data_IF_619574348603
#
_entry.id   IF_619574348603
#
_cell.length_a   1.000
_cell.length_b   1.000
_cell.length_c   1.000
_cell.angle_alpha   90.00
_cell.angle_beta   90.00
_cell.angle_gamma   90.00
#
_symmetry.space_group_name_H-M   'P 1'
#
loop_
_entity.id
_entity.type
_entity.pdbx_description
1 polymer ?
#
# COMPACT_ATOMS: atom_id res chain seq x y z
N UNK A 1 -4.09 -3.47 31.54
CA UNK A 1 -4.64 -3.55 29.76
C UNK A 1 -4.00 -2.52 29.42
N UNK A 2 -3.11 -3.08 28.09
CA UNK A 2 -2.83 -2.53 27.31
C UNK A 2 -3.29 -1.95 25.69
N UNK A 3 -3.59 -0.53 25.71
CA UNK A 3 -4.65 0.13 24.75
C UNK A 3 -4.09 0.56 23.70
N UNK A 4 -3.59 0.07 22.32
CA UNK A 4 -3.46 1.32 21.18
C UNK A 4 -4.52 2.31 20.13
N UNK A 5 -3.95 3.33 20.26
CA UNK A 5 -4.85 4.08 19.12
C UNK A 5 -3.89 3.86 17.72
N UNK A 6 -4.81 4.01 17.11
CA UNK A 6 -4.20 4.30 15.55
C UNK A 6 -5.05 5.28 14.21
N UNK A 7 -4.78 6.43 14.55
CA UNK A 7 -5.55 7.28 14.10
C UNK A 7 -5.03 7.32 12.79
N UNK A 8 -5.80 8.04 11.83
CA UNK A 8 -5.30 8.03 10.37
C UNK A 8 -6.82 9.10 9.55
N UNK A 9 -6.43 9.43 8.78
CA UNK A 9 -7.43 9.71 7.33
C UNK A 9 -7.93 8.81 7.17
N UNK A 10 -7.31 7.53 6.73
CA UNK A 10 -7.96 6.48 6.18
C UNK A 10 -8.29 6.38 4.49
N UNK A 11 -7.40 7.32 3.71
CA UNK A 11 -8.33 8.09 2.67
C UNK A 11 -7.42 7.54 1.42
N UNK A 12 -7.31 6.14 0.49
CA UNK A 12 -8.19 5.09 1.25
C UNK A 12 -6.70 4.62 2.10
N UNK A 13 -7.42 3.61 3.35
CA UNK A 13 -6.54 2.32 4.15
C UNK A 13 -5.58 1.45 3.11
N UNK A 14 -4.67 1.04 3.30
CA UNK A 14 -4.00 0.25 2.66
C UNK A 14 -2.73 -0.85 3.27
N UNK A 15 -2.02 -1.80 3.01
CA UNK A 15 -1.64 -2.91 3.22
C UNK A 15 -0.62 -2.78 4.14
N UNK A 16 0.34 -1.58 3.82
CA UNK A 16 0.89 -0.83 4.67
C UNK A 16 0.40 -0.77 6.45
N UNK A 17 -1.24 0.36 6.41
CA UNK A 17 -1.48 0.38 7.76
C UNK A 17 -2.04 -1.17 8.15
N UNK A 18 -2.00 -2.28 7.52
CA UNK A 18 -2.52 -3.32 8.32
C UNK A 18 -1.25 -4.34 8.78
N UNK A 19 -0.05 -3.75 8.08
CA UNK A 19 0.81 -4.07 8.55
C UNK A 19 1.56 -3.47 9.76
N UNK A 20 1.35 -2.29 10.29
CA UNK A 20 1.55 -1.25 11.35
C UNK A 20 0.70 -2.32 12.23
N UNK A 21 -1.00 -2.73 12.27
CA UNK A 21 -1.75 -3.22 12.90
C UNK A 21 -0.88 -4.49 13.31
N UNK A 22 -0.95 -5.18 12.28
CA UNK A 22 -0.07 -6.39 12.79
C UNK A 22 0.50 -6.88 13.74
N UNK A 23 2.10 -5.90 13.39
CA UNK A 23 3.24 -5.53 14.33
C UNK A 23 2.82 -5.05 15.81
N UNK A 24 2.07 -4.41 15.37
CA UNK A 24 1.02 -3.68 16.56
C UNK A 24 0.72 -4.78 17.88
N UNK A 25 0.17 -5.42 17.52
CA UNK A 25 -0.75 -6.61 17.82
C UNK A 25 0.40 -7.58 18.38
N UNK A 26 1.39 -7.95 17.76
CA UNK A 26 2.13 -9.34 18.04
C UNK A 26 2.88 -8.23 18.92
N UNK A 27 4.31 -7.14 18.64
CA UNK A 27 4.99 -6.49 19.41
C UNK A 27 4.71 -5.74 21.06
N UNK A 28 3.61 -5.48 20.64
CA UNK A 28 3.12 -4.59 22.12
C UNK A 28 2.20 -5.08 22.84
N UNK A 29 1.89 -6.65 22.92
CA UNK A 29 1.06 -7.48 23.60
C UNK A 29 -0.55 -6.86 24.06
N UNK A 30 -1.23 -6.15 22.92
CA UNK A 30 -2.23 -5.49 22.75
C UNK A 30 -3.38 -6.22 23.43
N UNK A 31 -4.14 -5.65 24.17
CA UNK A 31 -5.83 -5.86 24.71
C UNK A 31 -6.49 -5.39 23.91
N UNK A 32 -6.25 -4.33 23.16
CA UNK A 32 -7.32 -3.38 21.80
C UNK A 32 -6.48 -3.05 21.54
N UNK A 33 -6.85 -2.54 20.38
CA UNK A 33 -6.52 -1.24 19.43
C UNK A 33 -7.34 -0.55 18.35
N UNK A 34 -7.64 0.46 18.75
CA UNK A 34 -8.43 1.39 18.10
C UNK A 34 -8.14 1.91 17.02
N UNK A 35 -8.82 1.81 15.85
CA UNK A 35 -8.55 2.43 14.83
C UNK A 35 -9.83 3.62 14.87
N UNK A 36 -8.62 4.55 14.61
CA UNK A 36 -9.79 6.27 14.52
C UNK A 36 -9.98 6.85 13.25
N UNK A 37 -10.63 6.47 12.33
CA UNK A 37 -10.85 6.97 11.28
C UNK A 37 -11.08 8.54 11.60
N UNK A 38 -10.30 9.94 11.54
CA UNK A 38 -10.03 11.35 11.05
C UNK A 38 -11.17 12.04 10.31
N UNK A 39 -11.92 12.70 10.58
CA UNK A 39 -13.31 13.86 10.00
C UNK A 39 -12.10 14.12 8.37
N UNK A 40 -11.36 15.45 9.27
CA UNK A 40 -10.08 15.92 8.60
C UNK A 40 -9.17 15.84 9.75
N UNK A 41 -7.95 15.71 8.80
CA UNK A 41 -6.54 15.89 9.79
C UNK A 41 -5.94 17.05 9.70
N UNK A 42 -5.82 17.68 11.38
CA UNK A 42 -5.43 19.12 11.18
C UNK A 42 -4.34 19.79 10.11
N UNK A 43 -3.63 18.96 9.56
CA UNK A 43 -2.72 19.15 8.24
C UNK A 43 -2.66 19.01 7.21
N UNK A 44 -4.47 18.56 6.95
CA UNK A 44 -5.13 18.44 5.33
C UNK A 44 -6.19 19.75 5.44
N UNK A 45 -6.90 19.77 3.93
CA UNK A 45 -7.95 20.75 3.33
C UNK A 45 -8.81 19.59 3.28
N UNK A 46 -8.67 18.81 3.11
CA UNK A 46 -9.87 17.71 2.34
C UNK A 46 -9.49 16.21 2.00
N UNK A 47 -10.65 15.38 2.22
CA UNK A 47 -10.28 14.18 1.61
C UNK A 47 -10.93 13.83 1.15
N UNK A 48 -10.57 12.54 -0.23
CA UNK A 48 -10.75 12.37 -1.44
C UNK A 48 -12.02 11.55 -1.23
N UNK A 49 -12.39 10.59 -0.51
CA UNK A 49 -13.78 9.50 0.08
C UNK A 49 -14.61 10.50 1.15
N UNK A 50 -15.18 10.49 1.13
CA UNK A 50 -16.27 11.01 2.20
C UNK A 50 -16.47 10.08 3.48
N UNK A 51 -16.58 10.60 4.80
CA UNK A 51 -16.57 9.59 5.82
C UNK A 51 -16.74 8.59 5.91
N UNK A 52 -18.63 8.23 5.41
CA UNK A 52 -19.32 6.99 5.21
C UNK A 52 -18.28 5.74 4.53
N UNK A 53 -17.89 6.20 3.59
CA UNK A 53 -16.98 5.02 2.58
C UNK A 53 -15.79 5.08 3.28
N UNK A 54 -14.65 6.23 4.10
CA UNK A 54 -13.51 5.78 4.64
C UNK A 54 -13.90 4.64 5.81
N UNK A 55 -15.06 5.00 6.52
CA UNK A 55 -15.15 3.64 7.70
C UNK A 55 -15.72 2.53 7.01
N UNK A 56 -16.32 2.24 5.58
CA UNK A 56 -16.49 1.08 5.48
C UNK A 56 -14.98 0.14 4.54
N UNK A 57 -14.33 1.34 4.56
CA UNK A 57 -13.18 1.09 3.63
C UNK A 57 -12.28 0.56 5.07
N UNK A 58 -11.97 1.06 5.90
CA UNK A 58 -11.49 0.80 7.46
C UNK A 58 -12.07 -0.89 8.22
N UNK A 59 -13.05 -0.34 8.32
CA UNK A 59 -14.10 -1.95 8.62
C UNK A 59 -13.30 -2.84 7.67
N UNK A 60 -13.36 -2.91 6.50
CA UNK A 60 -12.97 -4.16 5.22
C UNK A 60 -11.36 -4.34 5.48
N UNK A 61 -10.51 -3.67 5.56
CA UNK A 61 -9.44 -3.09 5.57
C UNK A 61 -8.57 -3.69 7.29
N UNK A 62 -9.66 -3.29 8.27
CA UNK A 62 -9.29 -3.77 9.84
C UNK A 62 -9.72 -4.72 10.70
N UNK A 63 -10.93 -5.04 10.35
CA UNK A 63 -12.17 -6.25 10.57
C UNK A 63 -12.11 -7.27 10.89
N UNK A 64 -10.89 -7.81 10.29
CA UNK A 64 -10.38 -9.16 10.45
C UNK A 64 -9.06 -9.20 11.65
N UNK A 65 -9.03 -8.40 11.81
CA UNK A 65 -7.84 -8.86 13.42
C UNK A 65 -8.76 -8.54 15.10
N UNK A 66 -8.44 -9.69 15.05
CA UNK A 66 -9.93 -10.20 16.44
C UNK A 66 -9.24 -9.18 17.57
N UNK A 67 -8.47 -8.30 17.83
CA UNK A 67 -8.33 -6.89 18.74
C UNK A 67 -8.36 -5.99 18.68
N UNK A 68 -8.72 -6.07 17.44
CA UNK A 68 -9.09 -4.41 16.50
C UNK A 68 -10.63 -3.94 16.69
N UNK A 69 -10.79 -2.89 17.25
CA UNK A 69 -12.31 -1.92 17.06
C UNK A 69 -12.20 -0.94 15.98
N UNK A 70 -12.69 -0.42 15.68
CA UNK A 70 -13.07 0.91 14.40
C UNK A 70 -14.24 1.48 15.27
N UNK A 71 -13.50 2.85 15.42
CA UNK A 71 -14.26 3.74 16.04
C UNK A 71 -14.98 5.28 15.43
N UNK A 72 -15.94 5.33 14.83
CA UNK A 72 -16.53 6.47 13.82
C UNK A 72 -16.40 7.89 14.58
N UNK A 73 -16.25 7.79 15.78
CA UNK A 73 -16.19 9.31 16.71
C UNK A 73 -15.76 10.55 15.52
N UNK A 74 -14.44 10.48 15.31
CA UNK A 74 -14.14 11.41 14.59
C UNK A 74 -14.37 11.82 13.53
N UNK A 75 -15.32 10.91 13.00
CA UNK A 75 -16.03 11.02 11.46
C UNK A 75 -16.96 11.84 11.82
N UNK A 76 -17.72 12.09 12.69
CA UNK A 76 -18.88 12.59 13.53
C UNK A 76 -18.91 13.74 13.86
N UNK A 77 -17.51 14.50 14.04
CA UNK A 77 -17.38 15.97 14.56
C UNK A 77 -17.15 15.96 12.76
N UNK A 78 -17.92 17.49 12.53
CA UNK A 78 -18.31 17.94 11.48
C UNK A 78 -16.72 19.43 11.61
N UNK A 79 -15.61 18.60 11.87
CA UNK A 79 -14.55 19.44 11.83
C UNK A 79 -13.01 19.06 12.31
N UNK A 80 -11.91 19.64 12.41
CA UNK A 80 -10.82 18.74 12.55
C UNK A 80 -10.68 17.89 13.42
N UNK A 81 -10.42 16.86 13.51
CA UNK A 81 -10.00 15.69 14.33
C UNK A 81 -8.76 16.24 15.23
N UNK A 82 -8.40 16.25 16.18
CA UNK A 82 -7.50 16.19 17.50
C UNK A 82 -7.25 15.06 17.92
N UNK A 83 -6.35 14.47 17.95
CA UNK A 83 -5.61 13.33 18.90
C UNK A 83 -5.67 13.66 20.19
N UNK A 84 -5.46 14.55 20.53
CA UNK A 84 -5.26 14.95 22.11
C UNK A 84 -6.95 14.31 22.63
N UNK A 85 -7.53 15.40 21.61
CA UNK A 85 -9.15 14.79 22.47
C UNK A 85 -9.52 13.33 22.25
N UNK A 86 -9.14 12.71 21.67
CA UNK A 86 -9.26 11.11 21.40
C UNK A 86 -8.54 10.33 22.33
N UNK A 87 -7.61 10.42 22.96
CA UNK A 87 -6.72 10.16 23.61
C UNK A 87 -7.73 10.61 24.89
N UNK A 88 -7.90 11.56 24.88
CA UNK A 88 -8.59 11.84 26.81
C UNK A 88 -9.62 11.56 26.57
N UNK A 89 -10.54 10.89 25.75
CA UNK A 89 -11.65 10.34 25.83
C UNK A 89 -11.55 8.54 26.33
N UNK A 90 -10.42 8.58 25.11
CA UNK A 90 -10.25 6.55 25.34
C UNK A 90 -9.83 6.49 26.58
N UNK A 91 -9.23 7.32 27.15
CA UNK A 91 -8.07 7.06 28.67
C UNK A 91 -9.34 7.47 29.76
N UNK A 92 -10.73 7.97 29.29
CA UNK A 92 -11.64 8.08 30.44
C UNK A 92 -12.49 6.71 30.65
N UNK A 93 -12.97 6.20 29.09
CA UNK A 93 -13.74 5.03 28.90
C UNK A 93 -12.98 3.96 29.37
N UNK A 94 -11.99 3.70 29.14
CA UNK A 94 -10.97 2.38 29.19
C UNK A 94 -9.82 2.27 30.27
N UNK A 95 -9.48 3.33 31.05
CA UNK A 95 -8.65 3.73 31.80
C UNK A 95 -7.58 2.70 31.71
N UNK A 96 -6.68 2.53 30.20
CA UNK A 96 -5.48 1.39 30.50
C UNK A 96 -4.59 1.65 30.94
N UNK A 97 -3.66 0.56 31.42
CA UNK A 97 -2.67 1.03 32.67
C UNK A 97 -1.32 1.32 31.22
N UNK A 98 -1.13 1.01 30.10
CA UNK A 98 -0.75 1.26 29.16
C UNK A 98 -1.20 1.61 27.69
N UNK A 99 -1.24 2.80 27.15
CA UNK A 99 -1.65 3.58 26.05
C UNK A 99 -0.65 4.08 25.19
N UNK A 100 -0.73 3.31 24.07
CA UNK A 100 0.24 3.36 23.02
C UNK A 100 -0.29 4.54 22.05
N UNK A 101 -0.04 5.10 21.44
CA UNK A 101 -0.34 5.89 20.13
C UNK A 101 0.84 5.07 18.92
N UNK A 102 -0.13 5.01 18.28
CA UNK A 102 0.78 4.48 16.53
C UNK A 102 1.24 5.49 15.80
N UNK A 103 2.13 5.83 15.55
CA UNK A 103 2.30 6.58 14.09
C UNK A 103 3.59 6.04 13.41
N UNK A 104 3.61 6.98 12.07
CA UNK A 104 4.35 6.14 10.92
C UNK A 104 5.36 7.35 10.83
N UNK A 105 6.48 7.05 10.67
CA UNK A 105 7.64 7.84 10.69
C UNK A 105 7.91 9.28 10.00
N UNK A 106 6.92 9.37 9.21
CA UNK A 106 6.74 10.39 8.15
C UNK A 106 5.96 11.58 9.09
N UNK A 107 5.23 11.13 10.29
CA UNK A 107 4.64 12.18 10.91
C UNK A 107 5.93 12.86 12.28
N UNK A 108 7.26 12.61 12.51
CA UNK A 108 8.06 13.08 13.26
C UNK A 108 8.58 14.24 12.65
N UNK A 109 7.85 14.44 12.20
CA UNK A 109 8.80 15.73 11.22
C UNK A 109 8.04 16.97 11.68
N UNK A 110 6.62 16.54 12.29
CA UNK A 110 5.10 17.37 12.24
C UNK A 110 5.16 17.32 13.66
N UNK A 111 5.56 16.52 14.51
CA UNK A 111 4.59 15.75 16.29
C UNK A 111 4.57 17.00 16.85
N UNK A 112 5.71 18.01 16.85
CA UNK A 112 5.64 18.83 17.98
C UNK A 112 4.70 19.84 17.61
N UNK A 113 4.23 20.36 16.33
CA UNK A 113 3.23 20.78 16.48
C UNK A 113 1.73 20.71 16.46
N UNK A 114 1.02 18.99 16.99
CA UNK A 114 0.63 18.61 17.53
C UNK A 114 -0.44 19.27 18.77
N UNK A 115 -1.62 19.38 18.32
CA UNK A 115 -2.16 19.95 19.70
C UNK A 115 -2.17 19.83 20.81
N UNK A 116 -1.54 20.55 21.97
CA UNK A 116 -1.25 19.99 23.47
C UNK A 116 -0.18 18.69 23.39
N UNK A 117 0.93 18.79 22.54
CA UNK A 117 2.39 17.88 22.37
C UNK A 117 2.84 17.51 23.56
N UNK A 118 3.03 18.67 24.22
CA UNK A 118 3.53 18.15 26.00
C UNK A 118 2.47 17.22 26.38
N UNK A 119 1.08 17.91 26.71
CA UNK A 119 0.31 17.24 27.49
C UNK A 119 -0.21 15.66 26.66
N UNK A 120 -0.10 15.47 25.49
CA UNK A 120 -0.01 14.26 24.74
C UNK A 120 1.17 13.35 25.14
N UNK A 121 2.33 13.62 24.90
CA UNK A 121 3.62 12.99 25.30
C UNK A 121 3.24 12.49 26.99
N UNK A 122 3.07 12.88 27.91
CA UNK A 122 2.76 12.47 29.43
C UNK A 122 1.35 11.18 29.31
N UNK A 123 0.49 11.48 28.21
CA UNK A 123 -0.69 10.79 28.41
C UNK A 123 -0.25 9.19 27.32
N UNK A 124 0.32 9.31 26.75
CA UNK A 124 0.61 7.79 25.73
C UNK A 124 1.64 7.72 25.36
N UNK A 125 2.69 6.82 25.54
CA UNK A 125 3.79 5.80 24.23
C UNK A 125 3.63 5.88 23.18
N UNK A 126 4.48 6.63 21.98
CA UNK A 126 4.86 7.09 20.96
C UNK A 126 5.01 5.50 20.38
N UNK A 127 4.55 4.90 19.18
CA UNK A 127 4.90 3.87 18.47
C UNK A 127 5.38 4.05 17.17
N UNK A 128 6.48 4.21 16.62
CA UNK A 128 7.16 4.59 15.29
C UNK A 128 7.12 4.20 14.60
N UNK A 129 6.45 3.38 13.61
CA UNK A 129 6.72 2.63 12.64
C UNK A 129 7.84 3.07 11.41
N UNK A 130 8.47 2.37 11.01
CA UNK A 130 10.06 2.98 10.02
C UNK A 130 9.01 3.07 8.97
N UNK A 131 9.68 3.79 7.73
CA UNK A 131 9.41 3.56 6.44
C UNK A 131 10.34 3.97 5.77
N UNK A 132 9.97 3.09 4.39
CA UNK A 132 11.43 3.24 3.26
C UNK A 132 11.38 4.66 2.92
N UNK A 133 13.01 5.51 2.50
CA UNK A 133 13.21 6.68 2.23
C UNK A 133 12.50 7.73 2.67
N UNK A 134 12.78 7.41 4.77
CA UNK A 134 13.22 8.44 5.43
C UNK A 134 14.15 8.25 6.35
N UNK A 135 15.33 9.16 6.28
CA UNK A 135 16.16 9.00 7.39
C UNK A 135 15.93 9.11 8.81
N UNK A 136 16.40 7.85 9.72
CA UNK A 136 16.05 8.31 10.97
C UNK A 136 16.42 9.48 11.56
N UNK A 137 15.13 10.14 12.02
CA UNK A 137 15.15 11.18 12.73
C UNK A 137 15.85 10.77 13.69
N UNK A 138 15.96 11.79 15.05
CA UNK A 138 16.46 11.54 16.64
C UNK A 138 15.12 11.84 16.86
N UNK A 139 15.37 10.62 17.65
CA UNK A 139 13.70 9.98 17.74
C UNK A 139 14.01 9.80 19.51
N UNK A 140 13.03 10.69 19.90
CA UNK A 140 12.99 10.60 21.41
C UNK A 140 13.53 9.03 22.26
N UNK A 141 14.61 9.14 23.09
CA UNK A 141 14.54 7.87 23.69
C UNK A 141 13.23 7.11 24.10
N UNK A 142 12.18 7.77 24.43
CA UNK A 142 11.04 6.88 25.55
C UNK A 142 9.77 6.40 24.02
N UNK A 143 10.15 6.69 22.98
CA UNK A 143 9.37 6.22 21.76
C UNK A 143 9.78 5.17 21.39
N UNK A 144 8.83 4.47 21.06
CA UNK A 144 9.37 2.55 20.60
C UNK A 144 9.29 2.77 19.30
N UNK A 145 10.43 2.24 18.68
CA UNK A 145 10.50 2.63 17.24
C UNK A 145 10.13 0.61 16.84
N UNK A 146 9.85 0.48 15.71
CA UNK A 146 9.53 -0.42 14.91
C UNK A 146 9.74 -0.55 13.56
N UNK A 147 10.56 -1.48 13.00
CA UNK A 147 11.64 -1.24 11.48
C UNK A 147 9.74 -1.64 10.63
N UNK A 148 10.06 -0.92 9.53
CA UNK A 148 9.24 -1.57 8.30
C UNK A 148 9.81 -1.27 7.68
N UNK A 149 9.54 -2.20 6.15
CA UNK A 149 10.14 -1.34 4.71
C UNK A 149 8.64 -2.08 4.13
N UNK A 150 8.00 -0.57 3.85
CA UNK A 150 6.94 -0.62 3.02
C UNK A 150 7.23 0.72 2.03
N UNK A 151 6.70 0.48 0.67
CA UNK A 151 6.85 1.68 0.06
C UNK A 151 5.30 1.55 -0.49
N UNK A 152 4.41 1.48 0.43
CA UNK A 152 3.13 2.17 -0.50
C UNK A 152 2.74 3.19 0.59
N UNK A 153 1.73 4.24 0.27
CA UNK A 153 0.87 5.14 0.40
C UNK A 153 -0.39 5.76 0.18
N UNK A 154 -1.47 6.27 0.66
CA UNK A 154 -2.76 6.36 0.18
C UNK A 154 -2.88 7.32 -0.69
N UNK A 155 -1.55 8.71 -0.96
CA UNK A 155 -1.12 9.48 -2.33
C UNK A 155 -1.15 8.12 -3.34
N UNK A 156 -0.41 7.60 -3.10
CA UNK A 156 -0.40 6.74 -4.58
C UNK A 156 -0.85 6.06 -5.19
N UNK A 157 -1.83 5.56 -4.15
CA UNK A 157 -3.61 4.83 -4.33
C UNK A 157 -4.68 5.59 -5.06
N UNK A 158 -4.59 7.16 -4.55
CA UNK A 158 -5.01 7.76 -4.46
C UNK A 158 -4.87 8.76 -6.43
N UNK A 159 -3.58 8.40 -6.96
CA UNK A 159 -3.48 8.70 -8.02
C UNK A 159 -3.32 7.39 -9.43
N UNK A 160 -3.28 6.46 -8.50
CA UNK A 160 -3.94 4.96 -9.68
C UNK A 160 -5.26 5.30 -9.89
N UNK A 161 -5.83 5.76 -8.97
CA UNK A 161 -7.66 6.22 -9.07
C UNK A 161 -7.63 6.78 -10.38
N UNK A 162 -7.24 7.60 -10.49
CA UNK A 162 -7.48 8.86 -11.48
C UNK A 162 -7.70 8.46 -12.56
N UNK A 163 -6.95 7.09 -13.33
CA UNK A 163 -7.16 6.72 -14.44
C UNK A 163 -8.31 5.43 -14.38
N UNK A 164 -9.09 5.11 -13.66
CA UNK A 164 -10.29 4.22 -13.41
C UNK A 164 -12.04 5.22 -12.98
N UNK A 165 -12.56 4.90 -13.72
CA UNK A 165 -13.71 5.12 -13.70
C UNK A 165 -14.48 5.24 -12.39
N UNK A 166 -15.10 6.54 -11.78
CA UNK A 166 -15.15 6.64 -10.63
C UNK A 166 -16.09 5.90 -9.67
N UNK A 167 -16.89 5.24 -10.44
CA UNK A 167 -17.92 4.40 -10.04
C UNK A 167 -17.49 2.81 -9.51
N UNK A 168 -16.63 2.43 -10.21
CA UNK A 168 -14.98 1.62 -9.75
C UNK A 168 -14.35 1.42 -8.74
N UNK A 169 -13.84 2.88 -8.14
CA UNK A 169 -13.01 3.27 -7.13
C UNK A 169 -13.51 2.74 -5.73
N UNK A 170 -14.25 2.52 -5.58
CA UNK A 170 -14.37 1.50 -3.85
C UNK A 170 -14.50 0.20 -4.27
N UNK A 171 -14.80 -0.65 -5.64
CA UNK A 171 -14.30 -1.96 -6.02
C UNK A 171 -12.67 -2.12 -5.82
N UNK A 172 -12.04 -0.92 -6.57
CA UNK A 172 -10.92 -1.22 -6.71
C UNK A 172 -9.93 -1.30 -4.91
N UNK A 173 -10.11 0.00 -4.48
CA UNK A 173 -9.58 0.13 -3.05
C UNK A 173 -9.92 -0.72 -2.32
N UNK A 174 -11.10 -2.03 -2.55
CA UNK A 174 -11.38 -2.86 -1.47
C UNK A 174 -11.03 -4.31 -2.07
N UNK A 175 -10.63 -4.45 -3.50
CA UNK A 175 -9.95 -5.45 -4.13
C UNK A 175 -8.16 -5.03 -3.31
N UNK A 176 -7.74 -6.12 -3.46
CA UNK A 176 -5.87 -6.62 -2.65
C UNK A 176 -5.24 -5.46 -3.32
N UNK A 177 -5.33 -4.21 -3.30
CA UNK A 177 -4.79 -2.84 -4.06
C UNK A 177 -2.92 -2.83 -3.31
N UNK A 178 -3.04 -3.68 -2.38
CA UNK A 178 -1.50 -3.92 -2.09
C UNK A 178 -0.42 -4.93 -2.56
N UNK A 179 -1.47 -5.91 -2.78
CA UNK A 179 -0.47 -7.08 -3.56
C UNK A 179 -0.37 -6.20 -5.50
N UNK A 180 -1.15 -6.20 -6.00
CA UNK A 180 -1.13 -5.83 -8.03
C UNK A 180 -0.16 -5.11 -7.76
N UNK A 181 -0.70 -3.88 -7.52
CA UNK A 181 0.08 -2.78 -7.98
C UNK A 181 1.62 -2.32 -7.27
N UNK A 182 1.81 -3.13 -6.41
CA UNK A 182 2.66 -3.24 -5.31
C UNK A 182 3.70 -4.54 -6.55
N UNK A 183 3.27 -5.21 -7.29
CA UNK A 183 3.66 -6.26 -8.13
C UNK A 183 4.19 -5.43 -9.28
N UNK A 184 3.29 -4.79 -9.89
CA UNK A 184 3.38 -3.98 -11.32
C UNK A 184 4.57 -2.94 -10.91
N UNK A 185 4.92 -2.57 -10.04
CA UNK A 185 5.61 -1.56 -9.60
C UNK A 185 7.09 -2.12 -9.75
N UNK A 186 7.06 -3.23 -8.68
CA UNK A 186 8.02 -4.04 -8.07
C UNK A 186 8.58 -4.26 -9.52
N UNK A 187 7.76 -5.22 -10.50
CA UNK A 187 8.45 -6.04 -11.79
C UNK A 187 8.92 -4.84 -12.77
N UNK A 188 8.26 -3.34 -12.93
CA UNK A 188 9.18 -2.46 -13.55
C UNK A 188 10.20 -1.51 -13.06
N UNK A 189 10.30 -1.56 -11.56
CA UNK A 189 11.75 -1.62 -10.77
C UNK A 189 13.06 -2.42 -10.84
N UNK A 190 12.40 -3.40 -10.81
CA UNK A 190 13.06 -4.46 -11.19
C UNK A 190 14.08 -4.82 -12.85
N UNK A 191 13.30 -4.46 -13.74
CA UNK A 191 13.48 -4.07 -14.55
C UNK A 191 13.91 -3.11 -15.64
N UNK A 192 13.94 -1.58 -14.90
CA UNK A 192 14.74 -0.35 -14.85
C UNK A 192 16.06 -0.55 -14.25
N UNK A 193 16.00 -1.25 -13.16
CA UNK A 193 17.52 -1.47 -12.43
C UNK A 193 18.50 -2.21 -12.97
N UNK A 194 17.69 -3.62 -14.05
CA UNK A 194 18.48 -4.74 -14.23
C UNK A 194 18.84 -4.07 -15.97
N UNK A 195 18.24 -2.98 -16.24
CA UNK A 195 18.82 -2.21 -17.36
C UNK A 195 18.06 -2.82 -18.87
N UNK A 196 16.92 -3.18 -18.74
CA UNK A 196 15.64 -3.16 -19.50
C UNK A 196 14.85 -1.68 -20.26
N UNK A 197 14.58 -2.09 -21.39
CA UNK A 197 14.54 -0.38 -22.04
C UNK A 197 12.84 -0.90 -22.33
N UNK A 198 12.46 0.53 -23.30
CA UNK A 198 11.03 0.25 -23.03
C UNK A 198 9.96 -0.15 -22.54
N UNK A 199 9.89 -0.45 -21.02
CA UNK A 199 9.08 -1.04 -19.97
C UNK A 199 7.70 -0.39 -20.43
N UNK A 200 6.88 -0.57 -20.77
CA UNK A 200 5.24 -0.54 -21.02
C UNK A 200 4.52 -1.47 -20.26
N UNK A 201 3.41 -0.77 -19.71
CA UNK A 201 2.48 -1.98 -18.53
C UNK A 201 0.82 -1.13 -19.42
N UNK A 202 0.89 -2.55 -19.94
CA UNK A 202 -0.75 -2.16 -20.70
C UNK A 202 -1.73 -2.83 -19.79
N UNK A 203 -2.76 -2.17 -19.71
CA UNK A 203 -4.04 -2.35 -18.34
C UNK A 203 -5.16 -2.91 -19.61
N UNK A 204 -5.21 -4.15 -19.48
CA UNK A 204 -6.43 -5.09 -19.95
C UNK A 204 -7.74 -5.32 -19.04
N UNK A 205 -7.94 -4.83 -17.91
CA UNK A 205 -8.89 -4.89 -16.58
C UNK A 205 -10.13 -5.54 -17.41
N UNK A 206 -10.29 -4.31 -18.30
CA UNK A 206 -11.63 -4.30 -19.08
C UNK A 206 -11.44 -4.83 -20.41
N UNK A 207 -10.58 -5.81 -20.39
CA UNK A 207 -10.52 -6.07 -22.04
C UNK A 207 -10.47 -8.01 -21.68
N UNK A 208 -11.46 -8.59 -22.95
CA UNK A 208 -11.74 -10.05 -22.61
C UNK A 208 -10.02 -10.46 -23.05
N UNK A 209 -9.54 -10.48 -22.28
CA UNK A 209 -8.06 -11.35 -22.27
C UNK A 209 -7.80 -12.17 -21.21
N UNK A 210 -6.85 -13.05 -20.81
CA UNK A 210 -6.79 -14.02 -19.94
C UNK A 210 -5.96 -13.34 -18.45
N UNK A 211 -5.20 -11.98 -18.78
CA UNK A 211 -4.73 -11.21 -18.16
C UNK A 211 -5.29 -10.10 -17.49
N UNK A 212 -5.01 -9.28 -16.26
CA UNK A 212 -5.48 -8.05 -16.17
C UNK A 212 -4.68 -6.90 -16.71
N UNK A 213 -2.78 -7.32 -16.54
CA UNK A 213 -2.47 -6.93 -16.79
C UNK A 213 -1.63 -7.18 -17.79
N UNK A 214 -0.23 -6.82 -18.40
CA UNK A 214 0.31 -7.48 -19.25
C UNK A 214 2.02 -5.94 -19.37
N UNK A 215 3.12 -6.46 -18.93
CA UNK A 215 4.29 -6.00 -18.76
C UNK A 215 4.94 -6.26 -19.71
N UNK A 216 5.54 -5.39 -20.90
CA UNK A 216 6.26 -5.63 -22.00
C UNK A 216 7.91 -4.41 -21.87
N UNK A 217 8.80 -5.66 -21.62
CA UNK A 217 10.20 -4.84 -21.57
C UNK A 217 11.27 -5.26 -22.89
N UNK A 218 11.78 -4.21 -23.09
CA UNK A 218 12.92 -5.16 -24.26
C UNK A 218 14.37 -5.32 -23.38
N UNK A 219 14.56 -6.32 -23.49
CA UNK A 219 16.24 -6.83 -23.21
C UNK A 219 16.90 -6.82 -24.40
N UNK A 220 18.61 -6.31 -23.92
CA UNK A 220 19.68 -6.60 -24.99
C UNK A 220 20.18 -7.45 -25.55
N UNK A 221 19.54 -8.87 -25.18
CA UNK A 221 19.83 -9.68 -25.77
C UNK A 221 19.33 -10.72 -25.08
N UNK A 222 19.16 -12.11 -25.86
CA UNK A 222 18.68 -13.52 -25.01
C UNK A 222 19.38 -13.59 -23.40
N UNK A 223 20.47 -13.84 -23.41
CA UNK A 223 21.18 -14.18 -22.35
C UNK A 223 20.63 -12.95 -21.16
N UNK A 224 20.56 -12.04 -21.37
CA UNK A 224 20.04 -10.65 -20.69
C UNK A 224 18.55 -11.16 -20.49
N UNK A 225 17.65 -11.53 -21.39
CA UNK A 225 16.30 -11.91 -21.19
C UNK A 225 16.04 -12.33 -20.11
N UNK A 226 16.89 -13.64 -19.98
CA UNK A 226 17.08 -15.27 -19.03
C UNK A 226 17.53 -14.06 -17.63
N UNK A 227 18.85 -13.61 -17.32
CA UNK A 227 18.83 -12.77 -16.38
C UNK A 227 17.75 -12.26 -15.91
N UNK A 228 16.78 -11.17 -16.61
CA UNK A 228 15.74 -10.86 -16.18
C UNK A 228 14.96 -11.40 -15.85
N UNK A 229 14.75 -12.45 -15.88
CA UNK A 229 13.32 -13.68 -15.50
C UNK A 229 14.14 -14.12 -14.35
N UNK A 230 15.08 -14.12 -14.05
CA UNK A 230 15.66 -14.63 -13.21
C UNK A 230 15.87 -13.80 -11.71
N UNK A 231 16.17 -12.51 -11.92
CA UNK A 231 16.12 -11.55 -10.98
C UNK A 231 14.51 -11.01 -10.72
N UNK A 232 13.43 -11.14 -11.74
CA UNK A 232 11.90 -11.12 -11.28
C UNK A 232 11.88 -12.44 -10.11
N UNK A 233 12.29 -13.45 -10.70
CA UNK A 233 11.57 -14.90 -9.46
C UNK A 233 12.76 -14.47 -8.39
N UNK A 234 13.83 -14.31 -8.24
CA UNK A 234 14.42 -14.17 -6.82
C UNK A 234 13.85 -13.05 -6.14
N UNK A 235 13.43 -11.64 -6.55
CA UNK A 235 12.58 -11.11 -5.88
C UNK A 235 11.27 -10.99 -5.57
N UNK A 236 11.18 -11.83 -6.56
CA UNK A 236 9.53 -11.65 -6.36
C UNK A 236 8.36 -12.80 -5.60
N UNK A 237 9.42 -13.97 -5.62
CA UNK A 237 8.80 -15.48 -4.88
C UNK A 237 9.02 -15.34 -3.40
N UNK A 238 9.79 -14.83 -2.72
CA UNK A 238 10.04 -14.90 -1.17
C UNK A 238 8.50 -13.40 -1.07
N UNK A 239 8.65 -12.51 -2.17
CA UNK A 239 7.02 -11.33 -1.51
C UNK A 239 5.85 -12.23 -2.13
N UNK A 240 6.23 -13.78 -2.06
CA UNK A 240 4.43 -14.60 -2.28
C UNK A 240 4.11 -14.62 -3.75
N UNK A 241 4.57 -13.83 -4.91
CA UNK A 241 4.53 -14.42 -6.00
C UNK A 241 4.54 -15.51 -6.41
N UNK A 242 3.44 -16.19 -7.12
CA UNK A 242 4.18 -17.35 -8.09
C UNK A 242 3.81 -17.02 -9.11
N UNK A 243 4.94 -17.89 -10.10
CA UNK A 243 4.68 -18.00 -11.54
C UNK A 243 4.50 -19.29 -11.81
N UNK A 244 3.06 -19.17 -12.55
CA UNK A 244 2.25 -20.05 -12.73
C UNK A 244 2.26 -20.92 -13.99
N UNK A 245 3.37 -20.01 -15.14
CA UNK A 245 4.06 -20.73 -16.17
C UNK A 245 5.02 -19.89 -16.35
N UNK A 246 6.30 -20.46 -17.11
CA UNK A 246 7.00 -19.54 -17.55
C UNK A 246 7.41 -19.63 -19.25
N UNK A 247 7.38 -19.53 -20.09
CA UNK A 247 8.21 -20.09 -21.78
C UNK A 247 9.72 -19.16 -21.33
N UNK A 248 10.45 -20.02 -21.54
CA UNK A 248 11.78 -19.56 -21.58
C UNK A 248 12.50 -20.65 -22.85
N UNK A 249 12.05 -21.20 -23.55
CA UNK A 249 12.09 -21.99 -24.45
C UNK A 249 12.91 -21.29 -25.91
N UNK A 250 12.78 -19.94 -26.10
CA UNK A 250 13.38 -19.51 -27.32
C UNK A 250 13.81 -17.57 -26.07
N UNK A 251 15.54 -17.70 -26.15
CA UNK A 251 15.46 -16.63 -25.28
C UNK A 251 15.54 -15.12 -25.56
N UNK A 252 15.18 -15.39 -26.90
CA UNK A 252 14.63 -13.81 -27.70
C UNK A 252 13.23 -13.23 -27.12
N UNK A 253 12.03 -14.61 -27.23
CA UNK A 253 10.78 -13.85 -26.42
C UNK A 253 10.75 -14.69 -24.72
N UNK A 254 11.25 -14.41 -23.53
CA UNK A 254 10.34 -14.84 -22.54
C UNK A 254 8.91 -14.37 -22.36
N UNK A 255 8.17 -15.60 -21.63
CA UNK A 255 6.82 -14.92 -21.19
C UNK A 255 6.50 -15.52 -19.44
N UNK A 256 6.35 -14.71 -19.03
CA UNK A 256 6.14 -14.80 -17.64
C UNK A 256 5.00 -14.91 -16.86
N UNK A 257 4.40 -15.39 -16.91
CA UNK A 257 2.57 -15.51 -15.94
C UNK A 257 2.76 -15.48 -15.08
N UNK A 258 2.44 -14.35 -14.10
CA UNK A 258 2.04 -14.39 -12.70
C UNK A 258 0.61 -14.74 -12.35
N UNK A 259 -0.31 -14.87 -13.09
CA UNK A 259 -1.93 -15.29 -13.10
C UNK A 259 -2.23 -13.86 -13.99
N UNK A 260 -2.74 -12.73 -12.78
CA UNK A 260 -3.20 -11.45 -13.17
C UNK A 260 -2.30 -10.97 -13.84
N UNK A 261 -1.05 -10.67 -13.93
CA UNK A 261 -0.04 -9.88 -14.97
C UNK A 261 0.74 -11.06 -15.71
N UNK A 262 0.89 -10.87 -17.05
CA UNK A 262 1.58 -11.44 -17.83
C UNK A 262 2.78 -10.54 -18.43
N UNK A 263 4.15 -11.08 -18.28
CA UNK A 263 5.10 -10.44 -18.19
C UNK A 263 6.09 -11.03 -19.46
N UNK A 264 6.29 -10.03 -20.96
CA UNK A 264 7.03 -10.24 -21.68
C UNK A 264 8.57 -9.70 -22.01
N UNK A 265 9.24 -10.63 -22.17
CA UNK A 265 10.86 -9.90 -22.12
C UNK A 265 11.32 -10.41 -23.25
N UNK A 266 11.16 -9.12 -24.23
CA UNK A 266 12.01 -9.16 -25.91
C UNK A 266 13.31 -8.65 -26.21
N UNK A 267 14.06 -9.05 -26.92
CA UNK A 267 14.68 -8.53 -28.14
C UNK A 267 14.11 -7.45 -28.73
N UNK A 268 15.43 -6.42 -28.76
CA UNK A 268 14.47 -5.59 -29.82
C UNK A 268 13.77 -5.76 -31.18
N UNK A 269 14.90 -7.00 -32.08
CA UNK A 269 14.33 -7.63 -33.34
C UNK A 269 13.03 -8.26 -32.92
N UNK A 270 12.69 -9.10 -31.97
CA UNK A 270 11.43 -9.41 -32.16
C UNK A 270 10.28 -8.62 -31.46
N UNK A 271 10.81 -7.92 -30.95
CA UNK A 271 9.82 -7.03 -30.59
C UNK A 271 9.02 -5.80 -31.74
N UNK A 272 9.98 -5.52 -32.85
CA UNK A 272 9.63 -4.57 -33.46
C UNK A 272 8.85 -5.42 -34.85
N UNK A 273 9.51 -6.83 -34.95
CA UNK A 273 8.66 -8.41 -35.40
C UNK A 273 7.04 -8.35 -34.73
N UNK A 274 7.07 -8.28 -33.92
CA UNK A 274 5.23 -9.09 -33.32
C UNK A 274 4.89 -8.07 -33.11
N UNK A 275 5.40 -6.67 -32.71
CA UNK A 275 4.37 -5.47 -32.31
C UNK A 275 3.49 -5.43 -31.43
N UNK A 276 3.59 -6.52 -30.34
CA UNK A 276 2.31 -7.44 -29.49
C UNK A 276 1.82 -5.98 -28.93
N UNK A 277 2.52 -5.03 -28.27
CA UNK A 277 1.65 -3.47 -27.79
C UNK A 277 0.49 -3.27 -28.46
N UNK A 278 1.01 -3.13 -30.13
CA UNK A 278 -0.24 -2.35 -30.91
C UNK A 278 -1.40 -4.08 -30.98
N UNK A 279 -1.47 -5.20 -31.02
CA UNK A 279 -2.15 -6.39 -30.74
C UNK A 279 -2.97 -6.25 -29.67
N UNK A 280 -2.36 -6.11 -28.60
CA UNK A 280 -3.01 -5.89 -27.10
C UNK A 280 -3.95 -4.65 -27.09
N UNK A 281 -3.20 -3.61 -27.57
CA UNK A 281 -4.42 -2.12 -27.22
C UNK A 281 -5.50 -2.48 -28.42
N UNK A 282 -5.78 -2.70 -29.60
CA UNK A 282 -6.61 -2.82 -30.56
C UNK A 282 -7.76 -4.07 -30.56
N UNK A 283 -7.16 -5.17 -30.69
CA UNK A 283 -7.59 -6.56 -30.71
C UNK A 283 -8.95 -6.75 -30.02
N UNK A 284 -8.51 -6.36 -28.84
CA UNK A 284 -9.43 -6.96 -27.40
C UNK A 284 -10.66 -6.42 -27.36
N UNK A 285 -11.93 -6.85 -27.95
CA UNK A 285 -13.31 -6.23 -27.05
C UNK A 285 -13.61 -6.11 -25.73
N UNK A 286 -14.23 -5.20 -25.14
CA UNK A 286 -14.56 -5.54 -23.47
C UNK A 286 -15.20 -6.15 -23.29
N UNK A 287 -15.09 -6.57 -22.03
CA UNK A 287 -15.97 -7.55 -21.52
C UNK A 287 -17.41 -7.23 -21.02
N UNK A 288 -18.25 -8.25 -21.50
CA UNK A 288 -19.95 -7.95 -21.42
C UNK A 288 -19.86 -7.93 -20.14
#
# INVERSE_FOLDING_TARGET
MNLALFGGSFDPPHIGHQKIVALALEKLKLDLLIIMPAFINPFKEATLFDPKTRLRFSERAFGKFAKVRIMDRELLKKDKSYTIDTVRFLKSCFKPEKFYLLLGEDNLKGLSLWKEYESLKKLVTFVVFGRKGYTKCEIDSKFIYIDMDEDISSTKIRKYLEGIKKDLWEEEVLKPLGEKMNYLESIKTILEDKKASNIEVIDLKDKDYISDYVVVATSMAGKHAESLLNYLKDDLKPKGVKFYAVDDSNSDWIIADLGEIIVHILTEEYRNKYQLEDFLKEEFLTRK
#
